data_IF_261318694105
#
_entry.id   IF_261318694105
#
_cell.length_a   1.000
_cell.length_b   1.000
_cell.length_c   1.000
_cell.angle_alpha   90.00
_cell.angle_beta   90.00
_cell.angle_gamma   90.00
#
_symmetry.space_group_name_H-M   'P 1'
#
loop_
_entity.id
_entity.type
_entity.pdbx_description
1 polymer ?
#
# COMPACT_ATOMS: atom_id res chain seq x y z
N UNK A 1 20.21 -43.59 -28.06
CA UNK A 1 20.12 -42.32 -27.35
C UNK A 1 20.43 -41.35 -28.07
N UNK A 2 19.79 -40.49 -29.17
CA UNK A 2 20.03 -39.10 -29.82
C UNK A 2 19.20 -37.77 -29.09
N UNK A 3 20.43 -36.76 -29.20
CA UNK A 3 19.91 -35.73 -28.14
C UNK A 3 18.69 -34.50 -28.91
N UNK A 4 18.45 -34.08 -28.47
CA UNK A 4 17.98 -32.66 -27.68
C UNK A 4 17.47 -31.67 -29.48
N UNK A 5 15.97 -31.59 -29.12
CA UNK A 5 15.38 -30.19 -29.57
C UNK A 5 15.89 -29.75 -30.71
N UNK A 6 15.06 -29.13 -31.95
CA UNK A 6 14.25 -27.55 -31.56
C UNK A 6 12.63 -27.60 -32.17
N UNK A 7 11.72 -26.93 -30.87
CA UNK A 7 10.66 -26.16 -31.25
C UNK A 7 10.24 -24.99 -30.58
N UNK A 8 11.28 -23.91 -30.21
CA UNK A 8 10.62 -22.95 -29.62
C UNK A 8 10.62 -21.71 -30.08
N UNK A 9 9.95 -21.05 -31.38
CA UNK A 9 9.88 -19.92 -32.02
C UNK A 9 8.83 -19.76 -32.84
N UNK A 10 7.64 -20.13 -31.95
CA UNK A 10 5.96 -19.98 -32.46
C UNK A 10 5.35 -18.54 -31.70
N UNK A 11 5.74 -18.16 -30.72
CA UNK A 11 4.70 -17.95 -29.72
C UNK A 11 4.89 -16.08 -29.75
N UNK A 12 5.61 -15.67 -30.45
CA UNK A 12 6.35 -13.99 -30.82
C UNK A 12 5.88 -13.20 -31.70
N UNK A 13 5.40 -13.96 -32.66
CA UNK A 13 4.61 -13.37 -33.88
C UNK A 13 3.58 -12.71 -33.63
N UNK A 14 2.35 -13.12 -32.73
CA UNK A 14 1.54 -12.64 -32.44
C UNK A 14 0.89 -11.87 -31.59
N UNK A 15 1.71 -10.85 -31.17
CA UNK A 15 1.31 -9.55 -29.76
C UNK A 15 1.79 -8.56 -30.34
N UNK A 16 2.81 -8.44 -31.93
CA UNK A 16 3.23 -7.19 -32.74
C UNK A 16 2.24 -6.80 -33.45
N UNK A 17 0.88 -7.50 -33.53
CA UNK A 17 -0.33 -6.76 -34.49
C UNK A 17 -1.72 -6.50 -34.06
N UNK A 18 -1.53 -6.59 -32.36
CA UNK A 18 -2.62 -5.92 -31.62
C UNK A 18 -2.39 -5.01 -31.09
N UNK A 19 -1.25 -4.30 -31.25
CA UNK A 19 -1.12 -2.83 -31.19
C UNK A 19 -0.83 -1.77 -32.50
N UNK A 20 -1.48 -1.46 -33.61
CA UNK A 20 -1.90 -0.93 -34.55
C UNK A 20 -2.97 -0.65 -34.51
N UNK A 21 -4.18 -1.13 -34.00
CA UNK A 21 -5.46 -0.55 -33.96
C UNK A 21 -5.77 0.46 -32.89
N UNK A 22 -6.42 1.58 -32.64
CA UNK A 22 -6.89 2.32 -31.92
C UNK A 22 -6.60 3.77 -32.80
N UNK A 23 -7.72 4.56 -32.86
CA UNK A 23 -7.41 5.58 -33.67
C UNK A 23 -7.51 7.28 -32.26
N UNK A 24 -6.41 7.78 -32.56
CA UNK A 24 -6.48 9.02 -31.69
C UNK A 24 -7.43 9.51 -31.98
N UNK A 25 -8.47 9.59 -30.30
CA UNK A 25 -9.15 10.61 -29.79
C UNK A 25 -8.62 12.20 -28.99
N UNK A 26 -8.33 13.26 -30.29
CA UNK A 26 -8.16 14.47 -29.88
C UNK A 26 -9.38 15.20 -29.34
N UNK A 27 -9.39 15.04 -28.09
CA UNK A 27 -10.86 15.77 -27.08
C UNK A 27 -10.76 15.85 -25.93
N UNK A 28 -9.54 16.15 -25.67
CA UNK A 28 -9.48 16.51 -23.77
C UNK A 28 -8.46 17.63 -23.01
N UNK A 29 -8.08 18.93 -24.04
CA UNK A 29 -7.35 20.24 -23.72
C UNK A 29 -7.80 21.32 -23.25
N UNK A 30 -9.87 20.87 -23.33
CA UNK A 30 -10.94 22.16 -22.45
C UNK A 30 -10.73 21.69 -21.06
N UNK A 31 -10.75 20.39 -20.25
CA UNK A 31 -11.37 19.97 -18.90
C UNK A 31 -10.39 20.87 -18.34
N UNK A 32 -8.39 20.64 -18.16
CA UNK A 32 -7.77 21.06 -17.53
C UNK A 32 -7.66 22.58 -16.98
N UNK A 33 -7.83 23.81 -18.28
CA UNK A 33 -8.24 24.80 -17.97
C UNK A 33 -9.15 25.63 -17.48
N UNK A 34 -10.23 24.60 -17.37
CA UNK A 34 -11.60 25.24 -16.21
C UNK A 34 -11.64 25.03 -15.24
N UNK A 35 -10.73 23.91 -14.76
CA UNK A 35 -10.17 23.33 -13.09
C UNK A 35 -9.66 24.18 -12.59
N UNK A 36 -8.22 24.82 -13.33
CA UNK A 36 -7.19 26.09 -12.73
C UNK A 36 -8.07 27.12 -12.57
N UNK A 37 -8.71 27.53 -13.64
CA UNK A 37 -9.43 29.14 -13.12
C UNK A 37 -10.81 28.74 -12.17
N UNK A 38 -11.09 27.47 -12.02
CA UNK A 38 -12.36 27.69 -10.69
C UNK A 38 -11.58 27.89 -8.94
N UNK A 39 -10.34 27.40 -9.22
CA UNK A 39 -9.11 27.12 -8.09
C UNK A 39 -8.32 28.64 -7.95
N UNK A 40 -8.17 29.56 -8.75
CA UNK A 40 -7.77 30.58 -8.74
C UNK A 40 -8.75 31.77 -8.42
N UNK A 41 -10.54 31.53 -8.43
CA UNK A 41 -11.15 32.32 -8.22
C UNK A 41 -11.95 32.10 -6.87
N UNK A 42 -11.69 30.96 -5.77
CA UNK A 42 -11.66 31.11 -4.56
C UNK A 42 -10.52 31.51 -3.98
N UNK A 43 -9.52 31.59 -4.08
CA UNK A 43 -8.94 32.19 -3.60
C UNK A 43 -8.33 33.83 -3.56
N UNK A 44 -9.06 34.42 -4.59
CA UNK A 44 -9.38 35.86 -4.79
C UNK A 44 -10.90 36.07 -4.36
N UNK A 45 -11.89 35.28 -2.88
CA UNK A 45 -12.91 35.78 -2.34
C UNK A 45 -12.67 36.21 -1.04
N UNK A 46 -11.44 35.68 -0.19
CA UNK A 46 -11.31 36.26 1.17
C UNK A 46 -10.97 36.86 1.39
N UNK A 47 -10.95 38.67 0.62
CA UNK A 47 -10.43 39.59 1.18
C UNK A 47 -11.95 40.44 1.54
N UNK A 48 -12.45 40.09 2.77
CA UNK A 48 -13.27 41.40 3.04
C UNK A 48 -12.95 42.10 4.08
N UNK A 49 -13.49 43.56 3.48
CA UNK A 49 -13.79 44.80 4.66
C UNK A 49 -14.50 44.68 5.56
N UNK A 50 -14.16 45.28 6.92
CA UNK A 50 -14.89 45.42 8.02
C UNK A 50 -16.29 45.59 8.00
N UNK A 51 -16.82 44.39 8.45
CA UNK A 51 -18.68 44.57 8.95
C UNK A 51 -19.19 45.72 10.14
N UNK A 52 -19.58 46.68 10.05
CA UNK A 52 -20.48 47.26 10.93
C UNK A 52 -21.27 46.21 11.92
N UNK A 53 -21.04 47.16 13.11
CA UNK A 53 -21.83 46.08 14.45
C UNK A 53 -23.17 46.60 14.24
N UNK A 54 -24.36 45.44 14.28
CA UNK A 54 -25.76 45.76 14.53
C UNK A 54 -26.17 45.43 15.63
N UNK A 55 -26.40 45.81 16.51
CA UNK A 55 -26.98 45.25 18.20
C UNK A 55 -27.96 44.90 17.81
N UNK A 56 -28.70 42.96 17.84
CA UNK A 56 -29.58 42.32 17.51
C UNK A 56 -30.14 41.50 18.86
N UNK A 57 -31.70 41.83 19.71
CA UNK A 57 -31.63 41.61 21.03
C UNK A 57 -31.60 39.96 21.17
N UNK A 58 -31.59 39.54 22.37
CA UNK A 58 -31.17 38.53 23.20
C UNK A 58 -32.84 37.51 22.33
N UNK A 59 -32.60 36.11 22.06
CA UNK A 59 -33.37 35.20 22.04
C UNK A 59 -33.70 34.52 23.28
N UNK A 60 -35.04 34.07 23.37
CA UNK A 60 -35.55 33.66 24.87
C UNK A 60 -35.18 32.09 24.89
N UNK A 61 -34.88 31.69 26.08
CA UNK A 61 -34.30 30.46 26.46
C UNK A 61 -34.98 28.98 26.08
N UNK A 62 -35.39 28.81 25.42
CA UNK A 62 -36.82 27.45 25.32
C UNK A 62 -36.55 26.34 24.38
N UNK A 63 -35.43 26.53 22.95
CA UNK A 63 -35.77 25.64 22.15
C UNK A 63 -34.05 25.05 21.72
N UNK A 64 -33.35 24.88 22.36
CA UNK A 64 -31.85 24.29 22.38
C UNK A 64 -31.88 22.97 22.23
N UNK A 65 -33.14 22.19 22.93
CA UNK A 65 -32.67 20.98 23.30
C UNK A 65 -32.93 19.93 22.32
N UNK A 66 -32.76 19.99 21.00
CA UNK A 66 -33.55 18.65 19.84
C UNK A 66 -33.10 18.87 18.50
N UNK A 67 -31.88 19.49 18.11
CA UNK A 67 -31.15 19.24 17.21
C UNK A 67 -29.75 18.64 16.90
N UNK A 68 -29.25 17.74 17.63
CA UNK A 68 -27.88 17.11 17.40
C UNK A 68 -28.12 16.11 16.31
N UNK A 69 -28.46 16.83 15.52
CA UNK A 69 -27.63 16.64 13.90
C UNK A 69 -26.70 15.27 14.20
N UNK A 70 -27.26 14.30 13.75
CA UNK A 70 -26.41 12.78 13.20
C UNK A 70 -25.10 13.08 12.81
N UNK A 71 -24.17 13.84 13.11
CA UNK A 71 -23.05 14.02 11.99
C UNK A 71 -22.78 12.57 11.57
N UNK A 72 -22.75 12.42 10.55
CA UNK A 72 -22.24 11.09 9.75
C UNK A 72 -20.71 11.01 9.75
N UNK A 73 -19.80 10.08 10.34
CA UNK A 73 -18.66 10.19 10.49
C UNK A 73 -17.91 10.39 9.11
N UNK A 74 -16.93 11.59 9.36
CA UNK A 74 -16.38 12.06 8.16
C UNK A 74 -15.54 10.39 7.45
N UNK A 75 -15.49 10.47 6.08
CA UNK A 75 -15.26 9.26 5.64
C UNK A 75 -13.07 9.63 5.50
N UNK A 76 -12.56 8.71 5.43
CA UNK A 76 -11.26 8.72 6.12
C UNK A 76 -10.72 9.25 4.50
N UNK A 77 -9.47 9.99 4.37
CA UNK A 77 -8.95 10.30 3.34
C UNK A 77 -7.52 9.34 3.23
N UNK A 78 -7.58 8.78 1.47
CA UNK A 78 -6.91 8.21 1.04
C UNK A 78 -5.78 8.22 0.39
N UNK A 79 -4.78 8.38 -0.17
CA UNK A 79 -4.13 9.03 -0.88
C UNK A 79 -3.01 7.95 -1.90
N UNK A 80 -3.54 7.89 -3.21
CA UNK A 80 -3.12 7.19 -3.56
C UNK A 80 -1.66 7.87 -4.75
N UNK A 81 -0.56 7.22 -4.34
CA UNK A 81 0.52 8.13 -5.23
C UNK A 81 1.09 7.65 -6.48
N UNK A 82 0.52 7.90 -7.51
CA UNK A 82 1.19 7.60 -8.81
C UNK A 82 2.34 8.31 -9.31
N UNK A 83 3.43 7.65 -10.02
CA UNK A 83 3.04 6.79 -11.25
C UNK A 83 2.67 5.30 -11.04
N UNK A 84 2.60 3.95 -11.72
CA UNK A 84 2.40 2.82 -11.41
C UNK A 84 1.69 2.32 -12.57
N UNK A 85 1.82 1.23 -12.96
CA UNK A 85 1.17 0.39 -13.81
C UNK A 85 -0.11 0.02 -12.64
N UNK A 86 0.11 -0.38 -11.53
CA UNK A 86 -1.06 -0.78 -10.40
C UNK A 86 -2.26 0.33 -10.46
N UNK A 87 -1.93 1.43 -10.63
CA UNK A 87 -2.53 2.68 -10.73
C UNK A 87 -3.58 2.40 -11.58
N UNK A 88 -3.37 2.34 -12.57
CA UNK A 88 -4.26 2.22 -13.76
C UNK A 88 -4.89 0.74 -14.12
N UNK A 89 -4.17 -0.82 -13.75
CA UNK A 89 -4.62 -1.81 -13.92
C UNK A 89 -5.84 -1.87 -12.58
N UNK A 90 -5.47 -1.30 -11.20
CA UNK A 90 -6.45 -1.69 -10.09
C UNK A 90 -7.24 0.03 -10.15
N UNK A 91 -7.26 0.60 -11.19
CA UNK A 91 -8.52 1.76 -11.16
C UNK A 91 -9.72 1.45 -11.05
N UNK A 92 -10.71 0.57 -11.18
CA UNK A 92 -11.83 -0.04 -10.58
C UNK A 92 -11.97 -0.07 -9.03
N UNK A 93 -10.89 -1.08 -8.64
CA UNK A 93 -10.93 -1.55 -7.11
C UNK A 93 -10.90 0.16 -6.22
N UNK A 94 -10.28 1.25 -6.56
CA UNK A 94 -10.19 2.60 -6.19
C UNK A 94 -11.12 3.34 -6.47
N UNK A 95 -12.25 3.07 -7.47
CA UNK A 95 -13.11 3.52 -7.86
C UNK A 95 -14.38 2.89 -6.88
N UNK A 96 -14.28 1.82 -6.83
CA UNK A 96 -15.14 0.54 -6.06
C UNK A 96 -15.09 1.36 -4.66
N UNK A 97 -14.07 1.37 -3.75
CA UNK A 97 -13.64 1.79 -2.14
C UNK A 97 -14.26 3.13 -2.20
N UNK A 98 -13.91 3.92 -3.46
CA UNK A 98 -14.38 5.66 -3.24
C UNK A 98 -16.12 5.16 -3.27
N UNK A 99 -16.55 4.45 -3.95
CA UNK A 99 -18.21 4.63 -3.49
C UNK A 99 -18.83 4.05 -2.44
N UNK A 100 -17.98 4.24 -1.67
CA UNK A 100 -18.25 3.24 0.09
C UNK A 100 -18.06 4.21 0.91
N UNK A 101 -19.09 4.10 1.92
CA UNK A 101 -18.83 4.97 2.81
C UNK A 101 -17.57 5.35 3.56
N UNK A 102 -16.68 4.20 4.04
CA UNK A 102 -15.59 4.70 4.32
C UNK A 102 -14.17 4.98 4.01
N UNK A 103 -13.99 5.26 3.00
CA UNK A 103 -13.14 5.75 2.12
C UNK A 103 -13.15 6.90 1.44
N UNK A 104 -12.85 8.08 1.45
CA UNK A 104 -12.52 8.90 -0.01
C UNK A 104 -10.89 8.62 -0.21
N UNK A 105 -10.91 8.15 -2.05
CA UNK A 105 -9.81 7.83 -2.37
C UNK A 105 -9.83 8.95 -3.52
N UNK A 106 -7.83 9.71 -3.49
CA UNK A 106 -7.81 10.34 -3.92
C UNK A 106 -6.08 9.88 -4.78
N UNK A 107 -6.03 10.04 -6.12
CA UNK A 107 -5.08 10.00 -6.78
C UNK A 107 -4.36 11.19 -7.26
N UNK A 108 -3.11 11.35 -6.82
CA UNK A 108 -2.18 12.26 -6.71
C UNK A 108 -1.37 11.60 -8.04
N UNK A 109 -0.70 12.40 -9.03
CA UNK A 109 -0.14 12.38 -10.32
C UNK A 109 -0.16 11.35 -11.01
N UNK A 110 0.32 10.72 -12.67
CA UNK A 110 -0.63 9.91 -13.34
C UNK A 110 0.94 9.21 -14.01
N UNK A 111 0.80 7.74 -14.54
CA UNK A 111 1.91 7.22 -15.11
C UNK A 111 2.14 8.34 -16.76
N UNK A 112 3.62 8.39 -17.13
CA UNK A 112 4.38 8.99 -18.41
C UNK A 112 4.07 10.72 -18.33
N UNK A 113 4.03 10.83 -16.93
CA UNK A 113 3.96 12.32 -16.70
C UNK A 113 5.29 12.66 -16.98
N UNK A 114 5.79 14.16 -16.82
CA UNK A 114 7.25 14.49 -17.18
C UNK A 114 8.24 13.94 -15.85
N UNK A 115 7.76 13.59 -14.41
CA UNK A 115 8.18 13.31 -13.38
C UNK A 115 8.50 12.04 -13.37
N UNK A 116 7.95 10.90 -14.38
CA UNK A 116 7.84 9.78 -14.21
C UNK A 116 8.84 8.85 -14.86
N UNK A 117 9.94 9.80 -13.75
CA UNK A 117 11.86 8.82 -14.06
C UNK A 117 12.40 8.74 -12.95
N UNK A 118 13.29 7.43 -12.42
CA UNK A 118 14.08 7.70 -11.32
C UNK A 118 15.01 9.09 -11.57
N UNK A 119 15.53 9.40 -10.06
CA UNK A 119 16.73 10.27 -9.55
C UNK A 119 17.32 9.96 -10.24
N UNK A 120 18.29 11.04 -10.49
CA UNK A 120 20.03 10.84 -11.16
C UNK A 120 20.63 9.66 -10.73
N UNK A 121 20.40 9.37 -9.08
CA UNK A 121 21.57 8.06 -8.61
C UNK A 121 21.09 7.21 -9.13
N UNK A 122 19.83 6.63 -9.45
CA UNK A 122 19.69 5.52 -10.36
C UNK A 122 20.05 5.07 -11.57
N UNK A 123 19.99 3.99 -11.68
CA UNK A 123 20.83 3.23 -13.28
C UNK A 123 19.62 4.05 -14.28
N UNK A 124 20.28 4.54 -15.52
CA UNK A 124 19.14 5.99 -16.02
C UNK A 124 18.35 6.54 -15.51
N UNK A 125 18.41 7.25 -14.22
CA UNK A 125 17.75 8.74 -13.68
C UNK A 125 18.33 9.88 -14.51
N UNK A 126 17.17 10.61 -14.40
CA UNK A 126 17.54 11.79 -14.97
C UNK A 126 17.05 13.20 -13.72
N UNK A 127 17.79 14.64 -14.09
CA UNK A 127 17.29 15.41 -13.27
C UNK A 127 16.00 16.06 -13.06
N UNK A 128 15.68 16.85 -11.96
CA UNK A 128 14.46 16.99 -11.95
C UNK A 128 13.79 17.81 -13.13
N UNK A 129 12.57 17.46 -13.78
CA UNK A 129 11.22 16.68 -13.07
C UNK A 129 11.61 15.17 -13.04
N UNK A 130 11.48 14.86 -12.11
CA UNK A 130 11.67 12.90 -11.42
C UNK A 130 10.65 12.50 -10.52
N UNK A 131 10.69 11.93 -10.15
CA UNK A 131 10.16 11.06 -8.85
C UNK A 131 10.40 11.83 -7.75
N UNK A 132 11.70 12.11 -7.59
CA UNK A 132 12.22 12.88 -6.14
C UNK A 132 11.81 14.31 -6.07
N UNK A 133 11.48 15.02 -6.90
CA UNK A 133 11.01 15.99 -6.57
C UNK A 133 9.43 15.88 -6.85
N UNK A 134 8.89 15.58 -7.51
CA UNK A 134 7.41 14.80 -7.37
C UNK A 134 6.97 14.92 -5.81
N UNK A 135 7.80 13.75 -5.00
CA UNK A 135 7.59 13.60 -3.86
C UNK A 135 7.83 14.76 -3.00
N UNK A 136 8.73 15.78 -3.24
CA UNK A 136 8.35 17.03 -2.56
C UNK A 136 7.38 18.22 -3.04
N UNK A 137 6.41 17.75 -3.87
CA UNK A 137 5.42 18.74 -4.55
C UNK A 137 4.79 18.15 -4.01
N UNK A 138 4.34 16.66 -3.84
CA UNK A 138 3.00 15.89 -2.94
C UNK A 138 3.38 15.76 -1.66
N UNK A 139 3.98 16.70 -0.86
CA UNK A 139 4.50 16.00 0.64
C UNK A 139 3.47 17.10 1.57
N UNK A 140 3.03 18.02 0.95
CA UNK A 140 1.66 18.65 1.67
C UNK A 140 0.16 18.32 1.55
N UNK A 141 0.03 17.97 0.13
CA UNK A 141 -1.49 16.87 0.70
C UNK A 141 -1.17 15.30 1.11
N UNK A 142 0.03 14.57 0.72
CA UNK A 142 0.33 13.16 1.62
C UNK A 142 0.12 13.34 3.19
N UNK A 143 0.82 14.89 3.30
CA UNK A 143 0.20 14.75 5.33
C UNK A 143 -0.67 15.33 5.71
N UNK A 144 -1.80 15.18 4.64
CA UNK A 144 -3.07 15.16 5.53
C UNK A 144 -4.15 14.52 4.89
N UNK A 145 -3.63 13.11 4.78
CA UNK A 145 -4.24 11.80 4.29
C UNK A 145 -4.03 11.29 5.84
N UNK A 146 -5.13 10.04 5.87
CA UNK A 146 -5.21 9.34 6.91
C UNK A 146 -4.61 7.88 6.73
N UNK A 147 -4.42 7.31 5.20
CA UNK A 147 -3.60 6.42 5.21
C UNK A 147 -2.53 6.79 3.48
N UNK A 148 -1.63 6.35 2.51
CA UNK A 148 -0.89 6.29 1.95
C UNK A 148 -1.24 5.07 1.10
N UNK A 149 -1.20 4.89 -0.24
CA UNK A 149 -1.02 3.40 -0.89
C UNK A 149 -0.01 4.14 -2.23
N UNK A 150 1.02 3.57 -2.24
CA UNK A 150 2.27 3.55 -3.08
C UNK A 150 2.29 2.32 -3.86
N UNK A 151 2.79 2.16 -5.26
CA UNK A 151 3.25 1.07 -5.12
C UNK A 151 4.37 1.39 -6.34
N UNK A 152 5.80 0.01 -6.55
CA UNK A 152 6.38 -0.17 -7.30
C UNK A 152 7.38 1.22 -6.94
N UNK A 153 7.40 1.73 -8.44
CA UNK A 153 8.04 2.91 -8.66
C UNK A 153 7.96 4.18 -7.15
N UNK A 154 6.27 4.30 -6.68
CA UNK A 154 6.54 5.08 -5.67
C UNK A 154 6.58 5.11 -4.16
N UNK A 155 6.67 3.40 -4.31
CA UNK A 155 7.29 3.19 -2.78
C UNK A 155 8.52 3.09 -2.73
N UNK A 156 9.22 2.88 -3.85
CA UNK A 156 10.75 2.87 -3.84
C UNK A 156 11.53 4.03 -3.92
N UNK A 157 10.79 5.36 -4.55
CA UNK A 157 10.90 6.54 -4.59
C UNK A 157 10.38 7.40 -3.56
N UNK A 158 9.32 7.25 -4.13
CA UNK A 158 7.97 8.51 -3.54
C UNK A 158 8.08 8.33 -2.02
N UNK A 159 7.84 7.37 -1.27
CA UNK A 159 7.60 7.06 0.42
C UNK A 159 9.17 7.44 0.91
N UNK A 160 10.37 6.92 0.74
CA UNK A 160 11.65 7.25 1.13
C UNK A 160 11.84 8.91 1.10
N UNK A 161 11.43 9.80 0.03
CA UNK A 161 11.84 11.08 -0.51
C UNK A 161 10.59 11.57 0.78
N UNK A 162 9.49 11.32 0.62
CA UNK A 162 8.59 11.97 1.89
C UNK A 162 8.96 11.36 3.63
N UNK A 163 9.32 10.44 3.66
CA UNK A 163 9.87 10.31 5.08
C UNK A 163 11.08 11.10 5.25
N UNK A 164 12.10 11.26 4.34
CA UNK A 164 12.97 12.57 4.55
C UNK A 164 13.12 13.94 5.05
N UNK A 165 11.43 14.03 4.17
CA UNK A 165 11.11 15.43 4.27
C UNK A 165 10.15 15.88 5.58
N UNK A 166 9.61 14.94 5.78
CA UNK A 166 8.55 14.92 7.19
C UNK A 166 8.78 13.47 8.36
N UNK A 167 9.57 12.28 8.11
CA UNK A 167 10.14 11.49 8.78
C UNK A 167 8.70 10.78 9.92
N UNK A 168 8.31 11.04 10.98
CA UNK A 168 7.27 9.50 11.30
C UNK A 168 6.05 10.55 11.30
N UNK A 169 6.02 11.33 11.19
CA UNK A 169 5.16 12.55 10.91
C UNK A 169 3.80 12.16 9.83
N UNK A 170 4.65 11.53 8.64
CA UNK A 170 3.78 10.55 7.55
C UNK A 170 2.98 10.19 8.25
N UNK A 171 1.69 10.12 7.66
CA UNK A 171 0.51 8.94 7.45
C UNK A 171 1.21 7.41 6.94
N UNK A 172 -0.12 6.42 7.94
CA UNK A 172 1.05 5.05 7.85
C UNK A 172 0.89 4.83 6.31
N UNK A 173 1.43 4.09 5.79
CA UNK A 173 1.14 3.45 4.20
C UNK A 173 1.27 2.10 3.88
N UNK A 174 0.30 1.41 2.53
CA UNK A 174 0.19 0.74 2.25
C UNK A 174 1.36 0.62 1.02
N UNK A 175 2.35 -0.37 1.22
CA UNK A 175 3.05 -0.20 -0.25
C UNK A 175 3.35 -1.26 -1.20
N UNK A 176 2.63 -1.46 -2.24
CA UNK A 176 2.91 -2.86 -2.90
C UNK A 176 3.93 -3.29 -3.46
N UNK A 177 4.18 -4.11 -4.07
CA UNK A 177 5.51 -5.16 -4.31
C UNK A 177 7.04 -4.65 -3.34
N UNK A 178 6.52 -4.31 -2.16
CA UNK A 178 8.00 -4.26 -1.64
C UNK A 178 8.84 -2.91 -1.66
N UNK A 179 8.06 -2.13 -2.40
CA UNK A 179 9.10 -0.83 -2.83
C UNK A 179 10.70 -0.52 -1.79
N UNK A 180 10.07 0.59 -0.59
CA UNK A 180 11.08 0.73 -0.09
C UNK A 180 11.45 -0.36 0.65
N UNK A 181 11.41 -1.60 0.89
CA UNK A 181 12.12 -2.79 1.58
C UNK A 181 12.57 -3.85 0.65
N UNK A 182 13.27 -3.20 -0.44
CA UNK A 182 13.89 -3.61 -1.50
C UNK A 182 15.83 -3.17 -2.03
N UNK A 183 16.59 -4.23 -2.41
CA UNK A 183 17.78 -3.39 -2.94
C UNK A 183 18.05 -2.29 -3.42
N UNK A 184 17.92 -1.14 -3.01
CA UNK A 184 17.88 0.00 -3.53
C UNK A 184 19.11 0.75 -3.96
N UNK A 185 19.43 1.70 -4.66
CA UNK A 185 20.67 2.19 -4.80
C UNK A 185 21.00 3.23 -3.61
N UNK A 186 20.48 3.44 -3.10
CA UNK A 186 20.80 4.60 -2.07
C UNK A 186 20.04 3.93 -0.50
N UNK A 187 20.82 4.31 0.53
CA UNK A 187 20.29 4.22 1.76
C UNK A 187 18.79 4.75 2.08
N UNK A 188 18.04 3.67 2.68
CA UNK A 188 16.31 4.54 3.05
C UNK A 188 16.13 5.62 4.65
N UNK A 189 16.28 6.66 4.79
CA UNK A 189 15.87 7.33 6.23
C UNK A 189 14.63 6.05 6.50
N UNK A 190 14.40 5.39 6.80
CA UNK A 190 13.10 4.72 7.25
C UNK A 190 12.44 5.18 8.83
N UNK A 191 11.55 5.92 9.12
CA UNK A 191 11.83 6.36 10.62
C UNK A 191 10.88 4.96 11.46
N UNK A 192 11.45 5.07 12.60
CA UNK A 192 11.10 4.09 13.33
C UNK A 192 9.81 3.34 14.36
N UNK A 193 8.91 5.00 13.73
CA UNK A 193 7.81 4.89 14.13
C UNK A 193 6.66 4.81 12.68
N UNK A 194 6.96 4.54 11.87
CA UNK A 194 6.42 4.81 10.66
C UNK A 194 5.88 3.43 10.53
N UNK A 195 4.64 3.53 10.17
CA UNK A 195 3.77 2.38 9.84
C UNK A 195 3.51 2.16 8.62
N UNK A 196 4.21 0.90 8.13
CA UNK A 196 3.80 0.65 6.95
C UNK A 196 3.68 -1.13 6.51
N UNK A 197 2.35 -1.24 5.47
CA UNK A 197 2.16 -2.86 5.14
C UNK A 197 2.57 -2.92 4.19
N UNK A 198 3.26 -3.75 3.76
CA UNK A 198 4.06 -4.24 2.67
C UNK A 198 3.16 -5.45 1.90
N UNK A 199 3.25 -5.18 0.51
CA UNK A 199 2.40 -6.18 0.20
C UNK A 199 3.04 -6.47 -0.98
N UNK A 200 3.25 -8.26 -0.92
CA UNK A 200 4.74 -8.36 -2.26
C UNK A 200 3.99 -9.96 -2.53
N UNK A 201 4.03 -9.91 -4.40
CA UNK A 201 3.51 -11.24 -4.95
C UNK A 201 4.45 -12.33 -5.63
N UNK A 202 4.37 -13.37 -4.55
CA UNK A 202 5.60 -14.62 -5.14
C UNK A 202 5.28 -14.91 -6.57
N UNK A 203 4.44 -14.53 -7.76
CA UNK A 203 4.37 -14.37 -8.99
C UNK A 203 5.25 -12.74 -9.39
N UNK A 204 5.67 -11.97 -8.58
CA UNK A 204 6.31 -10.92 -9.33
C UNK A 204 7.82 -11.00 -9.76
N UNK A 205 8.01 -11.94 -10.78
CA UNK A 205 9.35 -11.83 -11.16
C UNK A 205 10.14 -10.59 -11.79
N UNK A 206 9.30 -9.51 -11.33
CA UNK A 206 10.25 -8.33 -11.86
C UNK A 206 10.88 -7.56 -10.63
N UNK A 207 10.49 -8.09 -9.16
CA UNK A 207 11.42 -7.79 -8.11
C UNK A 207 11.76 -9.06 -7.19
N UNK A 208 11.02 -10.10 -7.25
CA UNK A 208 11.60 -11.37 -6.73
C UNK A 208 12.87 -11.86 -7.75
N UNK A 209 13.07 -12.04 -9.27
CA UNK A 209 14.08 -12.42 -9.86
C UNK A 209 13.93 -13.56 -9.84
N UNK A 210 14.74 -14.59 -9.24
CA UNK A 210 15.12 -16.44 -9.03
C UNK A 210 15.28 -16.20 -7.80
N UNK A 211 15.23 -15.16 -6.74
CA UNK A 211 15.21 -16.03 -5.02
C UNK A 211 13.94 -17.30 -5.04
N UNK A 212 13.80 -17.69 -3.82
CA UNK A 212 13.16 -18.43 -3.58
C UNK A 212 11.79 -17.82 -2.56
N UNK A 213 10.78 -18.29 -2.50
CA UNK A 213 9.76 -17.44 -1.41
C UNK A 213 10.32 -16.82 -0.20
N UNK A 214 11.09 -18.02 0.22
CA UNK A 214 11.74 -17.32 1.48
C UNK A 214 12.98 -16.55 1.23
N UNK A 215 13.47 -16.78 0.77
CA UNK A 215 14.80 -15.80 0.40
C UNK A 215 14.22 -14.23 0.24
N UNK A 216 12.73 -14.11 -0.63
CA UNK A 216 12.56 -12.98 -1.07
C UNK A 216 12.03 -12.27 0.17
N UNK A 217 11.03 -13.19 1.41
CA UNK A 217 10.73 -12.51 2.60
C UNK A 217 11.77 -11.98 3.49
N UNK A 218 12.55 -12.84 3.22
CA UNK A 218 13.45 -12.45 4.52
C UNK A 218 14.34 -11.34 4.10
N UNK A 219 15.04 -11.31 2.60
CA UNK A 219 15.47 -10.06 2.33
C UNK A 219 14.61 -8.90 2.17
N UNK A 220 13.38 -9.21 2.07
CA UNK A 220 12.14 -8.12 2.34
C UNK A 220 12.27 -7.45 4.12
N UNK A 221 12.26 -8.00 4.76
CA UNK A 221 12.34 -8.58 6.24
C UNK A 221 13.88 -7.57 6.85
N UNK A 222 14.50 -7.72 5.93
CA UNK A 222 15.66 -7.69 6.78
C UNK A 222 16.22 -5.83 6.31
N UNK A 223 15.30 -5.58 4.99
CA UNK A 223 15.31 -3.98 4.99
C UNK A 223 14.64 -3.53 5.59
N UNK A 224 13.78 -3.63 6.97
CA UNK A 224 13.33 -3.25 7.97
C UNK A 224 14.00 -2.88 9.22
N UNK A 225 13.90 -1.35 9.42
CA UNK A 225 15.18 -1.49 10.28
C UNK A 225 14.50 -2.14 11.53
N UNK A 226 15.12 -2.75 12.48
CA UNK A 226 15.05 -3.36 13.48
C UNK A 226 14.40 -3.02 14.76
N UNK A 227 14.49 -1.38 15.11
CA UNK A 227 13.60 -0.66 15.73
C UNK A 227 12.80 -0.38 15.42
N UNK A 228 12.08 -0.75 14.10
CA UNK A 228 10.35 -0.62 13.69
C UNK A 228 10.30 -1.97 13.91
N UNK A 229 8.45 -1.35 14.90
CA UNK A 229 7.56 -2.23 15.67
C UNK A 229 6.27 -2.17 14.85
N UNK A 230 6.00 -1.46 14.02
CA UNK A 230 5.15 -1.65 13.03
C UNK A 230 4.21 -1.46 11.77
N UNK A 231 5.38 -2.52 11.13
CA UNK A 231 5.67 -3.21 9.82
C UNK A 231 5.13 -4.38 9.93
N UNK A 232 4.14 -4.12 9.03
CA UNK A 232 3.67 -5.94 8.64
C UNK A 232 4.29 -6.05 6.83
N UNK A 233 3.93 -7.38 6.61
CA UNK A 233 4.07 -8.06 5.49
C UNK A 233 3.72 -9.43 5.03
N UNK A 234 2.52 -9.19 3.96
CA UNK A 234 1.75 -10.05 3.21
C UNK A 234 2.17 -10.32 2.15
N UNK A 235 3.07 -11.98 2.21
CA UNK A 235 3.55 -12.50 0.72
C UNK A 235 1.97 -13.26 0.66
N UNK A 236 1.69 -13.00 -0.84
CA UNK A 236 0.95 -13.76 -1.57
C UNK A 236 1.28 -14.72 -2.90
N UNK A 237 1.32 -16.18 -2.60
CA UNK A 237 1.89 -16.77 -3.82
C UNK A 237 1.60 -16.65 -5.19
N UNK A 238 0.34 -16.38 -5.49
CA UNK A 238 -0.66 -16.16 -6.36
C UNK A 238 -0.34 -14.97 -6.75
N UNK A 239 0.22 -13.77 -6.10
CA UNK A 239 -0.20 -12.84 -6.84
C UNK A 239 1.23 -12.50 -7.75
N UNK A 240 1.06 -11.82 -8.86
CA UNK A 240 1.76 -11.39 -10.02
C UNK A 240 2.72 -9.78 -9.61
N UNK A 241 3.30 -9.05 -10.22
CA UNK A 241 4.15 -7.64 -10.15
C UNK A 241 2.60 -6.83 -9.50
N UNK A 242 1.13 -7.38 -10.73
CA UNK A 242 0.38 -6.07 -10.23
C UNK A 242 -0.57 -7.34 -9.46
N UNK A 243 -1.50 -6.97 -8.15
CA UNK A 243 -1.80 -7.67 -7.72
C UNK A 243 -3.55 -7.57 -8.12
N UNK A 244 -3.65 -8.89 -8.78
CA UNK A 244 -4.83 -9.25 -9.53
C UNK A 244 -5.85 -8.24 -9.15
N UNK A 245 -7.33 -8.02 -9.62
CA UNK A 245 -8.18 -6.99 -9.35
C UNK A 245 -9.19 -7.53 -8.08
N UNK A 246 -9.43 -8.66 -8.50
CA UNK A 246 -10.43 -9.47 -7.71
C UNK A 246 -9.42 -9.74 -5.98
N UNK A 247 -7.81 -10.18 -6.46
CA UNK A 247 -7.19 -10.34 -4.63
C UNK A 247 -6.92 -8.47 -4.18
N UNK A 248 -7.09 -7.78 -4.78
CA UNK A 248 -6.19 -6.82 -4.53
C UNK A 248 -7.80 -5.77 -3.90
N UNK A 249 -9.10 -5.96 -4.51
CA UNK A 249 -10.49 -5.33 -3.84
C UNK A 249 -10.80 -6.33 -2.52
N UNK A 250 -10.46 -7.18 -2.25
CA UNK A 250 -10.39 -8.04 -1.05
C UNK A 250 -9.43 -7.78 -0.39
N UNK A 251 -8.30 -7.54 -0.65
CA UNK A 251 -7.44 -7.42 0.59
C UNK A 251 -7.58 -5.33 0.95
N UNK A 252 -7.50 -4.64 0.24
CA UNK A 252 -7.35 -3.61 0.33
C UNK A 252 -7.73 -2.67 1.49
N UNK A 253 -8.93 -2.70 1.16
CA UNK A 253 -10.13 -2.22 2.70
C UNK A 253 -9.25 -2.55 3.91
N UNK A 254 -8.79 -3.89 3.81
CA UNK A 254 -8.21 -4.62 5.10
C UNK A 254 -6.83 -3.70 5.54
N UNK A 255 -5.84 -3.56 4.83
CA UNK A 255 -4.69 -3.15 4.80
C UNK A 255 -5.05 -1.48 5.34
N UNK A 256 -5.46 -1.08 4.69
CA UNK A 256 -5.73 0.40 5.43
C UNK A 256 -6.46 0.27 6.38
N UNK A 257 -7.23 -0.26 7.16
CA UNK A 257 -7.62 -0.21 8.60
C UNK A 257 -6.95 -0.93 9.47
N UNK A 258 -5.71 -1.67 9.20
CA UNK A 258 -4.44 -2.20 9.82
C UNK A 258 -3.71 -1.60 9.93
N UNK A 259 -3.42 -0.37 8.77
CA UNK A 259 -2.74 0.78 9.16
C UNK A 259 -3.16 1.90 10.17
N UNK A 260 -4.28 1.91 9.60
CA UNK A 260 -4.62 3.52 10.69
C UNK A 260 -5.01 2.81 12.19
N UNK A 261 -5.38 1.35 12.46
CA UNK A 261 -5.46 0.82 13.46
C UNK A 261 -4.40 0.69 14.27
N UNK A 262 -2.85 0.46 13.94
CA UNK A 262 -1.67 0.62 14.02
C UNK A 262 -1.26 2.21 14.60
N UNK A 263 -1.40 2.80 13.74
CA UNK A 263 -0.87 4.32 13.81
C UNK A 263 -1.62 5.03 15.42
N UNK A 264 -2.71 4.25 15.89
CA UNK A 264 -3.09 4.30 16.90
C UNK A 264 -2.16 4.22 17.84
N UNK A 265 -1.73 3.09 18.08
CA UNK A 265 -1.32 2.51 19.15
C UNK A 265 0.21 1.55 18.65
N UNK A 266 1.72 2.26 18.32
CA UNK A 266 2.60 2.01 16.71
C UNK A 266 3.15 0.42 17.84
N UNK A 267 3.27 0.66 19.23
CA UNK A 267 3.81 -0.45 19.94
C UNK A 267 2.95 -1.91 19.95
N UNK A 268 1.52 -1.74 19.38
CA UNK A 268 1.13 -2.54 19.38
C UNK A 268 0.68 -3.04 17.99
N UNK A 269 0.93 -4.23 17.35
CA UNK A 269 0.18 -4.36 16.73
C UNK A 269 -1.42 -4.96 16.37
N UNK A 270 -2.35 -4.56 15.20
CA UNK A 270 -3.62 -4.47 15.26
C UNK A 270 -4.16 -5.97 14.89
N UNK A 271 -4.09 -7.19 16.10
CA UNK A 271 -4.25 -8.42 16.00
C UNK A 271 -5.54 -8.80 15.31
N UNK A 272 -6.65 -7.96 15.93
CA UNK A 272 -8.12 -8.38 15.42
C UNK A 272 -8.13 -7.87 13.81
N UNK A 273 -7.71 -6.86 13.15
CA UNK A 273 -7.90 -6.25 11.95
C UNK A 273 -6.78 -6.93 11.13
N UNK A 274 -5.52 -7.79 11.59
CA UNK A 274 -4.91 -8.69 10.86
C UNK A 274 -5.37 -10.26 10.59
N UNK A 275 -6.47 -10.49 12.08
CA UNK A 275 -6.87 -11.89 11.84
C UNK A 275 -8.20 -11.88 11.12
N UNK A 276 -9.24 -10.45 10.76
CA UNK A 276 -9.87 -10.69 9.78
C UNK A 276 -9.53 -10.58 8.36
N UNK A 277 -7.88 -9.54 8.19
CA UNK A 277 -7.21 -10.11 6.83
C UNK A 277 -7.34 -11.74 6.45
N UNK A 278 -6.86 -12.34 7.18
CA UNK A 278 -6.95 -13.52 7.17
C UNK A 278 -8.05 -14.39 6.72
N UNK A 279 -9.08 -14.23 7.75
CA UNK A 279 -10.25 -14.71 7.46
C UNK A 279 -10.99 -14.87 6.42
N UNK A 280 -10.51 -13.30 5.87
CA UNK A 280 -11.16 -13.13 4.40
C UNK A 280 -10.22 -13.61 3.31
N UNK A 281 -9.08 -14.24 3.80
CA UNK A 281 -8.58 -14.88 2.49
C UNK A 281 -8.61 -16.04 2.43
N UNK A 282 -8.72 -16.67 3.87
CA UNK A 282 -8.95 -18.07 3.83
C UNK A 282 -10.52 -18.26 3.83
N UNK A 283 -10.95 -17.45 3.60
CA UNK A 283 -12.71 -17.80 2.62
C UNK A 283 -12.46 -18.16 1.48
N UNK A 284 -11.39 -17.58 0.46
CA UNK A 284 -11.70 -17.78 -1.38
C UNK A 284 -11.19 -19.09 -0.92
N UNK A 285 -11.53 -19.89 -0.82
CA UNK A 285 -11.69 -21.42 -0.79
C UNK A 285 -10.30 -21.86 -1.76
N UNK A 286 -9.16 -21.45 -0.79
CA UNK A 286 -7.80 -21.73 -1.24
C UNK A 286 -7.17 -21.31 -2.26
N UNK A 287 -8.13 -20.42 -3.03
CA UNK A 287 -7.27 -19.62 -3.98
C UNK A 287 -5.89 -18.87 -3.79
N UNK A 288 -5.85 -18.48 -2.55
CA UNK A 288 -4.51 -17.39 -1.95
C UNK A 288 -4.39 -18.51 -1.06
N UNK A 289 -2.32 -18.47 -1.11
CA UNK A 289 -1.63 -19.14 -0.08
C UNK A 289 -0.66 -17.77 0.32
N UNK A 290 0.23 -18.20 1.29
CA UNK A 290 1.17 -17.44 1.28
C UNK A 290 1.18 -17.21 3.02
N UNK A 291 1.56 -15.98 3.64
CA UNK A 291 1.87 -15.78 4.97
C UNK A 291 1.94 -14.20 5.17
N UNK A 292 1.42 -14.01 6.65
CA UNK A 292 1.68 -12.88 6.67
C UNK A 292 2.66 -12.66 7.88
N UNK A 293 3.11 -12.08 7.74
CA UNK A 293 4.43 -11.53 8.76
C UNK A 293 4.69 -10.04 9.26
N UNK A 294 4.42 -9.67 10.96
CA UNK A 294 4.14 -8.70 11.35
C UNK A 294 5.88 -8.33 12.44
N UNK A 295 5.87 -7.25 12.49
CA UNK A 295 7.21 -6.84 13.92
C UNK A 295 6.44 -6.88 15.26
N UNK A 296 7.10 -7.39 16.18
CA UNK A 296 6.72 -7.32 17.76
C UNK A 296 8.03 -6.71 18.38
N UNK A 297 7.89 -6.47 19.39
CA UNK A 297 8.96 -6.06 20.21
C UNK A 297 9.89 -7.36 20.55
N UNK A 298 9.52 -8.28 19.96
CA UNK A 298 10.75 -9.34 19.73
C UNK A 298 11.12 -10.14 18.72
N UNK A 299 10.92 -8.90 17.25
CA UNK A 299 11.13 -9.37 15.88
C UNK A 299 9.73 -9.25 15.13
N UNK A 300 10.01 -10.86 14.05
CA UNK A 300 9.19 -11.00 13.41
C UNK A 300 8.09 -12.21 13.83
N UNK A 301 6.99 -12.33 13.90
CA UNK A 301 6.08 -13.10 14.03
C UNK A 301 5.50 -13.70 12.67
N UNK A 302 5.15 -14.78 12.33
CA UNK A 302 4.88 -15.36 10.94
C UNK A 302 3.37 -16.20 10.96
N UNK A 303 2.56 -15.52 10.46
CA UNK A 303 1.29 -16.54 10.19
C UNK A 303 1.10 -17.03 8.74
N UNK A 304 1.33 -18.24 8.52
CA UNK A 304 1.23 -18.62 7.05
C UNK A 304 -0.66 -18.93 7.20
N UNK A 305 -0.77 -18.66 5.43
CA UNK A 305 -2.71 -18.71 5.67
C UNK A 305 -2.84 -19.92 4.46
N UNK A 306 -3.98 -20.30 3.47
CA UNK A 306 -4.31 -21.32 2.73
C UNK A 306 -4.43 -22.46 2.69
N UNK A 307 -4.26 -23.37 1.88
CA UNK A 307 -4.49 -24.74 2.31
C UNK A 307 -3.87 -25.53 3.24
N UNK A 308 -4.11 -25.62 4.64
CA UNK A 308 -3.78 -26.67 5.21
C UNK A 308 -3.24 -28.47 4.93
N UNK A 309 -3.67 -28.56 4.00
CA UNK A 309 -2.99 -29.79 3.43
C UNK A 309 -1.88 -29.79 3.18
N UNK A 310 -2.02 -28.67 2.61
CA UNK A 310 0.04 -28.01 1.77
C UNK A 310 0.94 -27.88 3.51
N UNK A 311 0.42 -27.49 3.99
CA UNK A 311 0.88 -27.05 5.70
C UNK A 311 1.75 -28.03 6.10
N UNK A 312 0.96 -29.06 6.31
CA UNK A 312 1.11 -30.38 7.09
C UNK A 312 1.86 -30.75 6.31
N UNK A 313 2.55 -30.66 5.14
CA UNK A 313 3.79 -31.65 3.76
C UNK A 313 4.78 -31.04 4.15
N UNK A 314 4.88 -29.84 4.05
CA UNK A 314 6.02 -29.14 4.33
C UNK A 314 6.97 -29.21 5.68
N UNK A 315 6.32 -29.65 6.40
CA UNK A 315 7.05 -30.01 8.01
C UNK A 315 8.05 -29.57 8.21
N UNK A 316 7.61 -28.28 8.83
CA UNK A 316 8.76 -26.97 10.03
C UNK A 316 8.32 -25.55 9.51
N UNK A 317 7.75 -25.59 10.59
CA UNK A 317 7.31 -23.92 11.10
C UNK A 317 8.32 -23.28 12.09
N UNK A 318 9.70 -22.77 11.51
CA UNK A 318 10.62 -22.27 12.01
C UNK A 318 10.15 -21.58 13.28
N UNK A 319 9.63 -21.78 14.46
CA UNK A 319 9.05 -20.19 15.16
C UNK A 319 10.56 -20.47 16.17
N UNK A 320 11.51 -18.83 15.88
CA UNK A 320 12.60 -18.52 16.39
C UNK A 320 12.44 -17.36 17.66
N UNK A 321 12.03 -18.27 19.08
CA UNK A 321 11.92 -17.61 20.38
C UNK A 321 13.49 -17.60 20.50
N UNK A 322 14.01 -15.86 20.84
CA UNK A 322 15.45 -15.84 21.51
C UNK A 322 16.57 -16.77 21.91
N UNK A 323 17.65 -16.35 20.53
CA UNK A 323 18.91 -17.06 21.16
C UNK A 323 19.26 -18.49 21.57
N UNK A 324 17.93 -19.46 21.38
CA UNK A 324 18.20 -20.97 21.28
C UNK A 324 17.65 -21.38 19.91
N UNK A 325 18.83 -21.45 19.08
CA UNK A 325 18.44 -22.63 17.66
C UNK A 325 17.67 -23.98 18.76
N UNK A 326 15.91 -24.11 18.56
CA UNK A 326 15.91 -25.45 18.77
C UNK A 326 14.57 -25.42 17.92
N UNK A 327 14.34 -27.11 16.63
CA UNK A 327 13.77 -27.30 16.21
C UNK A 327 12.43 -27.82 16.53
N UNK A 328 11.06 -27.48 16.11
CA UNK A 328 10.00 -27.68 16.76
C UNK A 328 9.72 -28.70 15.06
N UNK A 329 9.31 -30.14 16.36
CA UNK A 329 8.93 -31.03 15.56
C UNK A 329 7.22 -31.34 15.47
N UNK A 330 6.71 -31.22 16.24
CA UNK A 330 5.08 -31.31 16.83
C UNK A 330 4.26 -30.30 16.30
N UNK A 331 2.88 -31.11 15.33
CA UNK A 331 1.59 -30.11 14.93
C UNK A 331 0.99 -29.68 16.18
N UNK A 332 1.06 -30.09 17.24
CA UNK A 332 0.26 -29.61 18.65
C UNK A 332 0.82 -28.44 19.42
N UNK A 333 2.14 -28.16 19.01
CA UNK A 333 2.29 -26.36 19.40
C UNK A 333 2.32 -25.55 18.21
N UNK A 334 1.89 -25.28 17.01
CA UNK A 334 1.54 -24.94 16.16
C UNK A 334 0.23 -24.23 16.53
N UNK A 335 -0.81 -25.19 16.86
CA UNK A 335 -2.13 -24.85 17.79
C UNK A 335 -2.13 -24.18 18.59
N UNK A 336 -1.05 -24.01 19.42
CA UNK A 336 -1.04 -22.98 20.54
C UNK A 336 -0.33 -21.18 20.09
N UNK A 337 0.44 -21.29 18.85
CA UNK A 337 -0.02 -19.95 18.10
C UNK A 337 -1.07 -19.59 17.61
N UNK A 338 -1.99 -20.50 16.93
CA UNK A 338 -3.04 -20.39 16.99
C UNK A 338 -4.24 -20.12 17.49
N UNK A 339 -3.94 -20.48 18.94
CA UNK A 339 -4.68 -20.54 19.94
C UNK A 339 -4.69 -19.14 20.74
N UNK A 340 -3.74 -18.74 20.59
CA UNK A 340 -3.30 -16.89 20.68
C UNK A 340 -4.69 -16.25 20.14
N UNK A 341 -4.99 -16.35 18.88
CA UNK A 341 -5.95 -15.59 18.48
C UNK A 341 -7.78 -16.00 18.84
N UNK A 342 -7.84 -16.96 19.53
CA UNK A 342 -8.61 -17.38 19.78
C UNK A 342 -9.60 -17.12 21.26
N UNK A 343 -9.08 -15.76 22.14
CA UNK A 343 -9.54 -15.16 23.20
C UNK A 343 -9.51 -13.67 23.48
#
# INVERSE_FOLDING_TARGET
MPSLLPAYSSIYSGIAKALEAFPERHEERSSHKVRVALAQRRLAKDTQAPRTVKTVASPTSAAVSAMKSKQRPSRKRIIVIAPGAGTRANGQVYADLCQGESFKIEVLGHSCAIYDRYPESWQHGAPAPNLSSFALEVAGDAMLADCLVLGSRGGQVVLPKLWEAVGSALPPAVVINGGCAMNLPEAICWPSEAVTFLLIGGCDHLFRSNMTPEEYMVGTQQCVPATNQSTALLYINEMEHMPQSHLFALILPHLLRICMAWKRRVEMAPLRELQCLLTELNSCRGEWTGCLSFTTGAGWTDVPFGNQRTLLSQGTCKVEYGQRQGWIHSPTQCKAAVGAFSN
#
